data_IF_893694345891
#
_entry.id   IF_893694345891
#
_cell.length_a   1.000
_cell.length_b   1.000
_cell.length_c   1.000
_cell.angle_alpha   90.00
_cell.angle_beta   90.00
_cell.angle_gamma   90.00
#
_symmetry.space_group_name_H-M   'P 1'
#
loop_
_entity.id
_entity.type
_entity.pdbx_description
1 polymer ?
#
# COMPACT_ATOMS: atom_id res chain seq x y z
N UNK A 1 -53.40 52.83 -5.75
CA UNK A 1 -52.69 51.34 -5.35
C UNK A 1 -54.24 50.48 -4.87
N UNK A 2 -54.36 49.06 -5.25
CA UNK A 2 -53.03 47.94 -5.40
C UNK A 2 -53.43 47.34 -6.13
N UNK A 3 -52.91 46.65 -7.61
CA UNK A 3 -53.06 45.73 -8.37
C UNK A 3 -52.39 44.58 -7.73
N UNK A 4 -53.30 43.57 -7.07
CA UNK A 4 -52.60 42.11 -6.57
C UNK A 4 -53.47 41.36 -6.70
N UNK A 5 -54.20 40.98 -8.23
CA UNK A 5 -55.19 39.65 -8.24
C UNK A 5 -54.01 39.28 -9.81
N UNK A 6 -53.44 38.01 -9.77
CA UNK A 6 -52.86 37.40 -11.05
C UNK A 6 -51.71 37.32 -10.82
N UNK A 7 -51.14 36.17 -9.95
CA UNK A 7 -49.71 35.52 -10.07
C UNK A 7 -49.62 34.31 -9.81
N UNK A 8 -49.60 33.42 -10.15
CA UNK A 8 -48.88 31.71 -9.68
C UNK A 8 -49.08 31.19 -8.06
N UNK A 9 -50.33 30.24 -7.95
CA UNK A 9 -49.94 28.94 -8.17
C UNK A 9 -49.03 28.78 -9.25
N UNK A 10 -47.88 28.54 -8.93
CA UNK A 10 -46.70 27.69 -8.73
C UNK A 10 -45.64 27.83 -7.52
N UNK A 11 -44.67 26.54 -7.35
CA UNK A 11 -43.51 26.61 -6.78
C UNK A 11 -44.21 26.07 -5.34
N UNK A 12 -44.44 24.63 -4.80
CA UNK A 12 -44.69 23.89 -3.99
C UNK A 12 -44.26 22.47 -4.63
N UNK A 13 -43.11 22.51 -5.27
CA UNK A 13 -42.66 21.28 -5.26
C UNK A 13 -41.50 20.79 -5.99
N UNK A 14 -40.46 21.10 -5.46
CA UNK A 14 -38.75 21.11 -5.75
C UNK A 14 -37.48 20.98 -4.88
N UNK A 15 -37.82 20.10 -3.39
CA UNK A 15 -37.07 20.35 -2.19
C UNK A 15 -37.21 19.01 -1.71
N UNK A 16 -37.20 17.69 -2.69
CA UNK A 16 -36.65 16.23 -1.91
C UNK A 16 -36.23 15.69 -3.08
N UNK A 17 -34.79 16.05 -3.45
CA UNK A 17 -33.70 15.50 -4.39
C UNK A 17 -32.14 15.27 -3.77
N UNK A 18 -31.95 15.55 -2.65
CA UNK A 18 -31.04 15.96 -1.92
C UNK A 18 -30.79 14.93 -0.82
N UNK A 19 -30.78 13.97 -0.27
CA UNK A 19 -30.39 12.80 0.51
C UNK A 19 -30.52 11.37 0.67
N UNK A 20 -29.45 11.49 -0.44
CA UNK A 20 -28.96 9.58 -1.10
C UNK A 20 -27.09 10.12 -1.09
N UNK A 21 -26.87 10.56 -0.82
CA UNK A 21 -25.29 10.42 -1.04
C UNK A 21 -24.14 10.70 0.02
N UNK A 22 -24.91 10.22 1.69
CA UNK A 22 -24.57 10.62 2.79
C UNK A 22 -25.21 9.08 3.98
N UNK A 23 -24.83 7.53 3.07
CA UNK A 23 -24.63 6.61 3.89
C UNK A 23 -23.83 5.29 3.14
N UNK A 24 -22.75 5.88 2.36
CA UNK A 24 -21.39 4.69 2.29
C UNK A 24 -20.33 5.26 2.61
N UNK A 25 -20.13 5.59 3.96
CA UNK A 25 -18.77 5.66 4.70
C UNK A 25 -18.35 4.28 4.86
N UNK A 26 -18.07 3.54 4.55
CA UNK A 26 -17.49 1.97 4.57
C UNK A 26 -16.01 2.68 5.58
N UNK A 27 -16.38 2.28 7.16
CA UNK A 27 -15.13 2.11 7.72
C UNK A 27 -14.47 1.02 7.09
N UNK A 28 -13.49 1.09 6.51
CA UNK A 28 -12.40 0.48 6.32
C UNK A 28 -12.00 -0.31 7.84
N UNK A 29 -11.47 -1.44 8.26
CA UNK A 29 -11.23 -1.76 9.27
C UNK A 29 -9.66 -0.78 9.56
N UNK A 30 -9.38 -0.63 10.58
CA UNK A 30 -8.64 0.33 10.91
C UNK A 30 -7.26 -1.04 10.86
N UNK A 31 -6.66 -0.82 10.26
CA UNK A 31 -5.21 -1.52 10.31
C UNK A 31 -4.17 -1.00 11.30
N UNK A 32 -4.39 -1.91 12.46
CA UNK A 32 -3.39 -1.18 13.82
C UNK A 32 -2.10 -0.35 13.05
N UNK A 33 -1.53 0.80 13.47
CA UNK A 33 -0.20 0.74 12.92
C UNK A 33 1.18 -0.31 13.19
N UNK A 34 1.94 -0.65 12.53
CA UNK A 34 2.95 -1.66 12.29
C UNK A 34 3.87 -1.35 13.78
N UNK A 35 3.66 -2.08 14.77
CA UNK A 35 4.86 -2.17 15.50
C UNK A 35 5.93 -2.04 15.02
N UNK A 36 6.86 -1.47 15.77
CA UNK A 36 8.60 -1.40 15.18
C UNK A 36 9.17 -2.62 15.92
N UNK A 37 9.43 -3.44 14.61
CA UNK A 37 10.42 -4.66 14.64
C UNK A 37 11.12 -4.95 15.54
N UNK A 38 11.22 -6.00 16.18
CA UNK A 38 11.76 -6.02 17.67
C UNK A 38 12.84 -6.29 16.98
N UNK A 39 14.01 -5.66 17.72
CA UNK A 39 15.90 -6.25 17.13
C UNK A 39 16.10 -7.76 17.52
N UNK A 40 16.70 -8.17 16.79
CA UNK A 40 17.05 -9.48 16.72
C UNK A 40 18.38 -9.74 18.30
N UNK A 41 18.05 -10.90 18.40
CA UNK A 41 19.13 -11.35 19.85
C UNK A 41 20.33 -11.93 19.55
N UNK A 42 20.30 -12.67 18.02
CA UNK A 42 21.55 -13.23 17.94
C UNK A 42 23.26 -12.73 17.95
N UNK A 43 23.66 -13.62 18.67
CA UNK A 43 25.17 -13.24 19.21
C UNK A 43 25.96 -13.22 18.16
N UNK A 44 26.84 -12.05 17.41
CA UNK A 44 27.84 -12.14 16.24
C UNK A 44 29.21 -12.66 17.11
N UNK A 45 29.80 -13.65 16.41
CA UNK A 45 30.64 -14.86 16.56
C UNK A 45 31.91 -13.55 16.46
N UNK A 46 32.78 -14.16 17.58
CA UNK A 46 34.24 -13.24 16.99
C UNK A 46 34.54 -13.62 15.72
N UNK A 47 35.99 -12.31 15.55
CA UNK A 47 36.50 -12.64 13.84
C UNK A 47 37.19 -13.96 13.87
N UNK A 48 37.24 -14.26 12.66
CA UNK A 48 37.77 -15.60 12.16
C UNK A 48 39.38 -15.70 12.72
N UNK A 49 39.34 -16.74 13.39
CA UNK A 49 40.87 -17.29 14.08
C UNK A 49 42.13 -17.25 13.35
N UNK A 50 42.04 -17.28 11.54
CA UNK A 50 42.90 -17.13 10.57
C UNK A 50 43.63 -18.11 10.31
N UNK A 51 44.51 -18.11 9.31
CA UNK A 51 44.81 -19.48 8.40
C UNK A 51 45.53 -20.34 9.62
N UNK A 52 46.32 -19.74 10.42
CA UNK A 52 47.13 -20.39 11.11
C UNK A 52 46.68 -21.11 12.71
N UNK A 53 45.02 -21.23 12.78
CA UNK A 53 44.58 -21.34 13.98
C UNK A 53 44.53 -22.76 13.94
N UNK A 54 44.37 -23.62 15.42
CA UNK A 54 44.47 -25.04 15.56
C UNK A 54 43.05 -25.52 15.19
N UNK A 55 42.81 -26.46 14.46
CA UNK A 55 41.41 -27.14 13.74
C UNK A 55 40.47 -26.88 14.50
N UNK A 56 40.63 -27.01 16.21
CA UNK A 56 39.42 -27.20 17.02
C UNK A 56 39.28 -25.62 17.18
N UNK A 57 39.98 -24.55 17.52
CA UNK A 57 39.42 -23.19 17.57
C UNK A 57 38.56 -22.79 15.53
N UNK A 58 39.00 -23.39 15.01
CA UNK A 58 38.45 -23.46 14.01
C UNK A 58 37.03 -23.67 13.79
N UNK A 59 36.64 -25.38 14.00
CA UNK A 59 35.84 -26.19 14.28
C UNK A 59 34.23 -25.53 14.97
N UNK A 60 35.28 -25.01 16.75
CA UNK A 60 34.62 -24.04 17.33
C UNK A 60 34.10 -22.93 16.66
N UNK A 61 34.51 -22.32 16.09
CA UNK A 61 34.51 -21.10 15.32
C UNK A 61 33.23 -21.16 14.03
N UNK A 62 33.08 -22.04 13.18
CA UNK A 62 32.44 -22.09 12.57
C UNK A 62 30.83 -22.89 12.71
N UNK A 63 31.39 -23.53 13.79
CA UNK A 63 29.86 -23.62 14.80
C UNK A 63 28.81 -22.72 15.37
N UNK A 64 29.68 -21.73 15.99
CA UNK A 64 28.99 -20.61 16.39
C UNK A 64 28.87 -19.56 15.32
N UNK A 65 29.42 -19.50 13.98
CA UNK A 65 29.09 -18.82 12.87
C UNK A 65 27.65 -19.54 12.31
N UNK A 66 27.15 -20.80 12.29
CA UNK A 66 26.44 -21.61 11.60
C UNK A 66 25.19 -21.31 12.99
N UNK A 67 25.34 -21.27 13.79
CA UNK A 67 24.24 -20.66 14.84
C UNK A 67 24.09 -19.55 14.78
N UNK A 68 25.20 -18.50 14.76
CA UNK A 68 24.44 -17.43 15.02
C UNK A 68 23.56 -16.68 13.12
N UNK A 69 24.02 -17.28 12.10
CA UNK A 69 23.35 -17.51 10.68
C UNK A 69 21.69 -18.06 11.04
N UNK A 70 21.76 -19.42 11.16
CA UNK A 70 20.55 -19.90 11.52
C UNK A 70 19.58 -18.91 12.82
N UNK A 71 20.04 -18.40 14.09
CA UNK A 71 19.37 -17.33 14.69
C UNK A 71 18.47 -16.19 13.74
N UNK A 72 19.77 -15.68 12.57
CA UNK A 72 19.44 -14.97 11.90
C UNK A 72 18.49 -15.17 10.87
N UNK A 73 18.22 -16.84 10.00
CA UNK A 73 17.31 -16.83 9.02
C UNK A 73 15.51 -17.03 10.36
N UNK A 74 15.98 -17.58 11.30
CA UNK A 74 14.65 -17.93 11.66
C UNK A 74 14.41 -16.17 11.99
N UNK A 75 14.68 -15.33 12.57
CA UNK A 75 14.49 -14.02 12.40
C UNK A 75 13.49 -13.18 11.44
N UNK A 76 14.33 -13.41 10.31
CA UNK A 76 14.15 -13.15 9.29
C UNK A 76 12.70 -13.48 8.85
N UNK A 77 12.41 -14.85 8.77
CA UNK A 77 11.68 -15.62 8.61
C UNK A 77 10.23 -15.38 9.75
N UNK A 78 10.53 -14.53 11.16
CA UNK A 78 9.32 -14.47 11.75
C UNK A 78 9.02 -13.21 10.81
N UNK A 79 9.78 -12.03 10.89
CA UNK A 79 10.05 -10.45 10.18
C UNK A 79 8.91 -10.79 8.56
N UNK A 80 8.89 -11.72 7.82
CA UNK A 80 8.15 -11.83 6.57
C UNK A 80 7.25 -12.41 6.89
N UNK A 81 7.06 -13.44 7.99
CA UNK A 81 5.54 -14.02 8.00
C UNK A 81 4.57 -12.60 8.81
N UNK A 82 5.22 -11.74 9.40
CA UNK A 82 4.47 -10.55 9.97
C UNK A 82 4.24 -9.84 9.01
N UNK A 83 5.04 -9.33 8.08
CA UNK A 83 5.27 -8.45 7.18
C UNK A 83 3.70 -9.30 5.60
N UNK A 84 3.84 -10.21 5.33
CA UNK A 84 3.11 -10.70 4.65
C UNK A 84 1.71 -10.32 4.39
N UNK A 85 0.80 -10.69 5.52
CA UNK A 85 -0.20 -9.99 5.27
C UNK A 85 -0.55 -8.55 5.31
N UNK A 86 0.10 -7.55 5.68
CA UNK A 86 0.08 -5.69 4.99
C UNK A 86 0.61 -5.89 3.41
N UNK A 87 1.26 -6.72 3.20
CA UNK A 87 2.05 -6.82 1.41
C UNK A 87 0.68 -7.23 0.67
N UNK A 88 0.20 -8.29 1.38
CA UNK A 88 -1.16 -8.44 0.39
C UNK A 88 -2.40 -7.66 0.34
N UNK A 89 -2.57 -7.00 1.55
CA UNK A 89 -3.52 -6.12 1.79
C UNK A 89 -3.06 -4.84 0.95
N UNK A 90 -2.01 -4.33 0.74
CA UNK A 90 -1.53 -3.46 -0.25
C UNK A 90 -1.69 -3.84 -1.21
N UNK A 91 -1.18 -4.76 -1.90
CA UNK A 91 -1.62 -5.58 -3.20
C UNK A 91 -2.92 -5.05 -4.33
N UNK A 92 -3.96 -5.16 -3.37
CA UNK A 92 -4.99 -4.37 -3.98
C UNK A 92 -5.08 -3.33 -4.57
N UNK A 93 -4.29 -2.19 -3.61
CA UNK A 93 -4.55 -0.75 -3.55
C UNK A 93 -3.01 -0.43 -4.92
N UNK A 94 -2.76 -1.70 -5.40
CA UNK A 94 -1.36 -1.53 -6.23
C UNK A 94 -1.67 -1.78 -7.71
N UNK A 95 -2.57 -2.59 -7.30
CA UNK A 95 -3.68 -3.33 -8.41
C UNK A 95 -4.64 -2.12 -9.20
N UNK A 96 -5.06 -1.39 -8.44
CA UNK A 96 -6.12 -0.40 -8.81
C UNK A 96 -5.15 0.49 -9.45
N UNK A 97 -4.44 0.93 -8.82
CA UNK A 97 -3.70 2.24 -9.09
C UNK A 97 -2.93 2.25 -10.84
N UNK A 98 -2.22 0.65 -10.86
CA UNK A 98 -1.51 0.00 -11.90
C UNK A 98 -2.97 0.30 -13.41
N UNK A 99 -4.01 0.01 -12.85
CA UNK A 99 -5.16 -0.37 -13.78
C UNK A 99 -5.92 1.43 -13.72
N UNK A 100 -5.63 2.43 -13.19
CA UNK A 100 -5.87 3.69 -13.36
C UNK A 100 -4.84 4.23 -14.19
N UNK A 101 -3.92 4.46 -14.02
CA UNK A 101 -2.52 4.40 -14.75
C UNK A 101 -2.34 4.13 -16.10
N UNK A 102 -3.17 2.57 -16.66
CA UNK A 102 -3.57 2.57 -17.85
C UNK A 102 -4.52 2.62 -18.48
N UNK A 103 -5.49 3.40 -18.11
CA UNK A 103 -6.47 3.64 -18.32
C UNK A 103 -6.33 5.26 -19.24
N UNK A 104 -5.59 6.06 -17.97
CA UNK A 104 -4.76 7.48 -18.02
C UNK A 104 -4.30 7.06 -19.39
N UNK A 105 -3.37 6.34 -19.60
CA UNK A 105 -2.48 5.89 -20.98
C UNK A 105 -3.04 5.99 -22.26
N UNK A 106 -4.38 5.44 -22.14
CA UNK A 106 -5.09 5.07 -22.82
C UNK A 106 -5.68 5.83 -23.61
N UNK A 107 -6.25 6.92 -22.48
CA UNK A 107 -7.16 7.95 -22.90
C UNK A 107 -6.20 9.25 -23.16
N UNK A 108 -5.08 9.13 -22.56
CA UNK A 108 -4.28 10.27 -22.92
C UNK A 108 -3.56 10.28 -24.35
N UNK A 109 -3.77 8.86 -25.02
CA UNK A 109 -3.12 8.52 -26.37
C UNK A 109 -4.48 9.24 -27.06
N UNK A 110 -5.79 8.84 -26.91
CA UNK A 110 -6.82 8.84 -27.79
C UNK A 110 -6.47 10.40 -27.58
N UNK A 111 -6.98 10.81 -26.80
CA UNK A 111 -7.52 12.55 -27.06
C UNK A 111 -6.07 13.39 -27.56
N UNK A 112 -5.02 12.67 -27.80
CA UNK A 112 -3.87 13.28 -28.37
C UNK A 112 -4.13 12.97 -30.01
N UNK A 113 -4.56 12.09 -30.28
CA UNK A 113 -5.07 11.18 -31.72
C UNK A 113 -5.86 12.09 -32.21
N UNK A 114 -6.89 12.02 -31.57
CA UNK A 114 -8.34 13.15 -31.75
C UNK A 114 -7.88 14.64 -31.74
N UNK A 115 -6.27 15.34 -30.86
CA UNK A 115 -6.60 16.27 -31.44
C UNK A 115 -5.35 16.73 -32.36
N UNK A 116 -4.85 15.34 -33.24
CA UNK A 116 -4.19 15.52 -34.27
C UNK A 116 -4.68 15.43 -35.33
N UNK A 117 -6.08 14.55 -35.43
CA UNK A 117 -6.91 14.89 -35.98
C UNK A 117 -7.35 15.55 -36.60
N UNK A 118 -8.14 16.41 -35.69
CA UNK A 118 -8.94 17.85 -35.42
C UNK A 118 -8.16 18.88 -36.21
N UNK A 119 -6.59 19.12 -35.80
CA UNK A 119 -5.63 20.11 -36.11
C UNK A 119 -5.83 20.01 -38.12
N UNK A 120 -6.14 21.80 -38.58
CA UNK A 120 -6.17 21.75 -40.03
C UNK A 120 -4.82 21.73 -40.58
N UNK A 121 -4.62 20.70 -41.68
CA UNK A 121 -3.74 20.76 -42.02
C UNK A 121 -3.34 22.17 -43.13
#
# INVERSE_FOLDING_TARGET
MPKLRRSLVASLASTLAVASFAAVAQTAPAVPPPAAPAKHSCVKPGDFPGRLASENLTRGWIRSVNGYLECLKKYIGEQQAAAKPYQEAARVYVDAANAAIEEFNTSAKEFKDQQEAAAPR
#
